data_IF_036846490632
#
_entry.id   IF_036846490632
#
_cell.length_a   1.000
_cell.length_b   1.000
_cell.length_c   1.000
_cell.angle_alpha   90.00
_cell.angle_beta   90.00
_cell.angle_gamma   90.00
#
_symmetry.space_group_name_H-M   'P 1'
#
loop_
_entity.id
_entity.type
_entity.pdbx_description
1 polymer ?
#
# COMPACT_ATOMS: atom_id res chain seq x y z
N UNK A 1 35.44 29.01 49.75
CA UNK A 1 35.19 29.55 50.42
C UNK A 1 33.75 30.16 49.73
N UNK A 2 32.84 29.95 49.55
CA UNK A 2 31.40 29.99 50.56
C UNK A 2 31.05 31.53 49.44
N UNK A 3 29.84 31.98 49.06
CA UNK A 3 28.89 31.86 48.86
C UNK A 3 27.51 32.13 48.21
N UNK A 4 26.51 31.06 48.31
CA UNK A 4 24.91 31.21 47.49
C UNK A 4 24.74 33.02 47.78
N UNK A 5 23.83 33.69 46.44
CA UNK A 5 23.15 34.50 46.55
C UNK A 5 21.98 34.01 45.75
N UNK A 6 21.12 33.26 45.75
CA UNK A 6 19.23 33.23 46.37
C UNK A 6 18.43 33.83 45.06
N UNK A 7 17.64 32.35 44.62
CA UNK A 7 17.06 33.27 43.90
C UNK A 7 15.64 32.92 44.71
N UNK A 8 14.81 34.04 44.71
CA UNK A 8 13.72 34.23 45.76
C UNK A 8 12.56 34.51 44.90
N UNK A 9 11.80 33.73 44.29
CA UNK A 9 10.15 33.72 44.23
C UNK A 9 9.52 32.50 44.72
N UNK A 10 10.03 32.00 46.27
CA UNK A 10 9.00 30.90 46.43
C UNK A 10 7.88 31.34 47.17
N UNK A 11 6.69 32.13 47.18
CA UNK A 11 5.62 32.28 48.16
C UNK A 11 5.03 30.67 48.61
N UNK A 12 5.18 29.95 49.69
CA UNK A 12 4.69 29.44 50.80
C UNK A 12 3.71 30.01 51.46
N UNK A 13 2.22 29.24 50.98
CA UNK A 13 0.87 29.17 52.25
C UNK A 13 1.49 28.69 53.58
N UNK A 14 0.76 29.25 54.43
CA UNK A 14 1.31 28.34 55.70
C UNK A 14 1.10 27.35 56.31
N UNK A 15 0.90 26.69 55.47
CA UNK A 15 1.17 24.97 55.12
C UNK A 15 2.19 23.99 55.13
N UNK A 16 3.30 25.21 54.24
CA UNK A 16 4.05 24.81 53.85
C UNK A 16 4.42 23.93 52.40
N UNK A 17 3.29 23.70 51.59
CA UNK A 17 3.12 23.19 50.41
C UNK A 17 3.80 23.76 49.13
N UNK A 18 4.85 23.96 48.77
CA UNK A 18 5.27 24.30 47.02
C UNK A 18 4.55 24.02 45.88
N UNK A 19 4.04 25.04 45.64
CA UNK A 19 3.35 24.83 44.48
C UNK A 19 4.45 24.90 43.25
N UNK A 20 4.85 24.32 42.52
CA UNK A 20 5.38 24.05 41.19
C UNK A 20 4.40 24.87 40.40
N UNK A 21 4.72 26.50 39.90
CA UNK A 21 4.42 27.23 38.91
C UNK A 21 3.44 26.39 38.05
N UNK A 22 2.08 26.58 37.85
CA UNK A 22 1.23 25.75 37.01
C UNK A 22 0.86 26.75 35.67
N UNK A 23 2.27 27.26 34.90
CA UNK A 23 1.83 28.32 33.62
C UNK A 23 2.88 26.65 32.88
N UNK A 24 1.96 25.84 32.60
CA UNK A 24 1.91 24.97 31.39
C UNK A 24 2.04 25.95 30.41
N UNK A 25 3.15 26.13 29.50
CA UNK A 25 3.15 26.49 27.89
C UNK A 25 1.70 26.31 27.20
N UNK A 26 1.35 27.02 27.09
CA UNK A 26 -0.41 26.84 26.20
C UNK A 26 0.46 26.46 24.61
N UNK A 27 -0.09 25.07 24.57
CA UNK A 27 0.52 24.66 23.35
C UNK A 27 -0.24 25.31 22.47
N UNK A 28 0.85 25.93 21.32
CA UNK A 28 0.39 27.04 20.35
C UNK A 28 -0.30 25.47 19.22
N UNK A 29 -1.93 25.97 19.54
CA UNK A 29 -2.56 24.61 18.12
C UNK A 29 -1.96 25.50 17.19
N UNK A 30 -1.23 24.63 16.18
CA UNK A 30 -1.03 24.88 14.99
C UNK A 30 -2.10 25.35 13.96
N UNK A 31 -1.33 25.83 13.14
CA UNK A 31 -2.41 26.89 12.13
C UNK A 31 -2.80 25.26 10.96
N UNK A 32 -4.05 25.38 10.85
CA UNK A 32 -4.65 24.23 10.36
C UNK A 32 -5.31 24.41 9.11
N UNK A 33 -5.65 25.99 8.75
CA UNK A 33 -6.37 25.95 7.82
C UNK A 33 -5.83 26.14 6.22
N UNK A 34 -6.66 25.95 5.13
CA UNK A 34 -5.64 25.76 4.04
C UNK A 34 -4.99 26.72 3.51
N UNK A 35 -5.17 28.22 3.71
CA UNK A 35 -4.75 29.72 3.43
C UNK A 35 -3.05 29.51 4.36
N UNK A 36 -2.94 28.71 5.38
CA UNK A 36 -1.86 28.90 6.14
C UNK A 36 -1.12 27.61 5.23
N UNK A 37 -1.59 26.20 5.15
CA UNK A 37 -0.57 25.46 4.34
C UNK A 37 -0.10 25.52 3.65
N UNK A 38 -0.73 26.35 2.62
CA UNK A 38 -0.33 26.90 1.27
C UNK A 38 0.83 27.67 1.19
N UNK A 39 0.61 28.76 1.50
CA UNK A 39 1.52 30.20 2.23
C UNK A 39 2.85 29.29 3.03
N UNK A 40 2.79 28.20 3.71
CA UNK A 40 3.76 27.11 4.34
C UNK A 40 4.60 26.19 3.53
N UNK A 41 3.75 25.90 2.15
CA UNK A 41 4.24 25.07 1.47
C UNK A 41 5.12 26.09 0.28
N UNK A 42 4.69 27.38 0.40
CA UNK A 42 5.15 27.97 -1.27
C UNK A 42 6.51 28.90 -0.33
N UNK A 43 6.71 29.03 0.45
CA UNK A 43 7.75 29.51 1.32
C UNK A 43 8.49 28.41 1.89
N UNK A 44 8.05 26.61 1.82
CA UNK A 44 9.01 25.69 2.21
C UNK A 44 9.65 26.00 3.84
N UNK A 45 8.67 26.39 4.39
CA UNK A 45 9.19 26.75 5.55
C UNK A 45 9.69 25.96 6.65
N UNK A 46 9.41 24.64 6.70
CA UNK A 46 9.76 23.28 7.11
C UNK A 46 10.60 22.29 6.56
N UNK A 47 12.25 22.46 6.03
CA UNK A 47 12.94 21.68 5.60
C UNK A 47 13.20 20.32 6.43
N UNK A 48 13.04 20.26 7.60
CA UNK A 48 13.09 19.09 8.84
C UNK A 48 11.98 17.97 8.70
N UNK A 49 11.16 17.64 7.89
CA UNK A 49 10.26 17.26 7.61
C UNK A 49 10.43 16.13 6.36
N UNK A 50 10.37 14.95 6.18
CA UNK A 50 9.43 14.59 4.81
C UNK A 50 8.77 15.25 3.57
N UNK A 51 9.24 15.44 2.57
CA UNK A 51 7.72 16.47 1.65
C UNK A 51 6.91 15.28 1.61
N UNK A 52 6.64 14.34 1.89
CA UNK A 52 5.26 13.53 1.88
C UNK A 52 4.17 14.07 3.06
N UNK A 53 5.26 13.89 4.37
CA UNK A 53 4.29 14.39 5.20
C UNK A 53 4.09 15.67 5.58
N UNK A 54 4.80 16.79 4.92
CA UNK A 54 4.24 17.78 4.66
C UNK A 54 3.19 18.19 3.84
N UNK A 55 3.24 17.43 2.47
CA UNK A 55 2.09 17.62 1.52
C UNK A 55 0.67 17.19 1.72
N UNK A 56 0.95 15.67 2.68
CA UNK A 56 -0.33 15.11 3.54
C UNK A 56 -1.19 16.04 3.91
N UNK A 57 -0.44 16.73 5.09
CA UNK A 57 -1.20 17.69 5.69
C UNK A 57 -2.05 18.95 4.99
N UNK A 58 -1.35 19.02 4.16
CA UNK A 58 -2.38 20.53 3.12
C UNK A 58 -3.50 19.36 2.33
N UNK A 59 -3.25 18.00 2.14
CA UNK A 59 -4.46 17.40 1.65
C UNK A 59 -5.87 17.23 2.60
N UNK A 60 -5.31 17.17 3.98
CA UNK A 60 -5.97 16.87 5.10
C UNK A 60 -6.97 18.14 5.46
N UNK A 61 -6.85 19.13 4.38
CA UNK A 61 -8.13 20.61 4.44
C UNK A 61 -8.75 20.63 2.63
N UNK A 62 -8.46 19.63 1.94
CA UNK A 62 -9.05 19.29 0.61
C UNK A 62 -10.30 17.98 0.87
N UNK A 63 -11.35 18.54 0.98
CA UNK A 63 -12.59 17.60 0.93
C UNK A 63 -12.89 17.48 -0.31
N UNK A 64 -13.31 16.52 -0.90
CA UNK A 64 -14.12 16.06 -1.93
C UNK A 64 -15.06 17.67 -2.25
N UNK A 65 -15.68 17.68 -3.51
CA UNK A 65 -15.92 18.91 -3.93
C UNK A 65 -17.58 18.15 -3.91
N UNK A 66 -17.87 16.88 -4.25
CA UNK A 66 -19.29 16.52 -4.60
C UNK A 66 -18.75 14.33 -5.02
N UNK A 67 -19.78 13.92 -4.49
CA UNK A 67 -19.29 12.74 -3.91
C UNK A 67 -20.60 12.04 -4.87
N UNK A 68 -20.49 10.56 -5.55
CA UNK A 68 -21.57 10.35 -6.16
C UNK A 68 -21.25 8.78 -5.41
N UNK A 69 -23.05 8.61 -5.27
CA UNK A 69 -22.82 7.13 -4.30
C UNK A 69 -23.32 6.11 -5.44
N UNK A 70 -22.64 4.53 -5.30
CA UNK A 70 -22.53 3.51 -6.16
C UNK A 70 -22.32 3.88 -7.95
N UNK A 71 -21.70 4.30 -8.27
CA UNK A 71 -21.02 4.68 -9.52
C UNK A 71 -20.75 3.18 -10.24
N UNK A 72 -21.20 2.97 -11.13
CA UNK A 72 -20.98 1.84 -11.86
C UNK A 72 -19.85 1.51 -12.39
N UNK A 73 -18.85 0.20 -12.53
CA UNK A 73 -17.81 0.07 -13.06
C UNK A 73 -17.74 -1.16 -13.37
N UNK A 74 -16.81 -1.48 -14.22
CA UNK A 74 -16.19 -2.96 -15.23
C UNK A 74 -16.54 -3.53 -13.83
N UNK A 75 -16.85 -4.73 -14.05
CA UNK A 75 -17.01 -5.96 -13.54
C UNK A 75 -15.45 -6.88 -13.03
N UNK A 76 -15.12 -5.95 -11.65
CA UNK A 76 -13.57 -6.44 -11.53
C UNK A 76 -13.55 -5.69 -10.03
N UNK A 77 -12.09 -6.29 -9.62
CA UNK A 77 -11.97 -5.99 -8.14
C UNK A 77 -10.94 -4.34 -7.94
N UNK A 78 -11.63 -3.38 -7.97
CA UNK A 78 -10.67 -2.10 -8.14
C UNK A 78 -10.04 -2.16 -6.54
N UNK A 79 -8.51 -1.60 -6.73
CA UNK A 79 -7.82 -1.87 -5.65
C UNK A 79 -7.31 -1.10 -4.55
N UNK A 80 -6.30 0.14 -5.95
CA UNK A 80 -5.58 1.07 -5.06
C UNK A 80 -5.05 1.81 -6.49
N UNK A 81 -4.58 3.21 -6.31
CA UNK A 81 -3.85 4.13 -7.65
C UNK A 81 -2.42 3.83 -7.14
N UNK A 82 -1.55 4.00 -8.58
CA UNK A 82 -0.20 4.01 -8.77
C UNK A 82 0.17 5.47 -7.50
N UNK A 83 1.42 5.01 -7.30
CA UNK A 83 1.98 6.17 -6.38
C UNK A 83 2.13 7.48 -6.99
N UNK A 84 2.26 7.64 -7.99
CA UNK A 84 2.15 8.77 -8.90
C UNK A 84 0.56 9.17 -9.33
N UNK A 85 -0.55 8.47 -9.09
CA UNK A 85 -2.23 8.70 -9.37
C UNK A 85 -2.27 8.46 -11.20
N UNK A 86 -1.72 8.17 -11.92
CA UNK A 86 -1.49 7.76 -13.19
C UNK A 86 -2.69 6.63 -13.35
N UNK A 87 -2.93 5.67 -12.51
CA UNK A 87 -3.00 4.16 -12.69
C UNK A 87 -4.02 3.97 -11.65
N UNK A 88 -5.78 3.73 -12.08
CA UNK A 88 -6.29 3.52 -10.50
C UNK A 88 -5.98 1.34 -11.38
N UNK A 89 -5.33 0.49 -10.45
CA UNK A 89 -5.01 -1.20 -10.31
C UNK A 89 -6.39 -1.63 -9.91
N UNK A 90 -6.90 -2.80 -10.54
CA UNK A 90 -7.90 -3.72 -10.31
C UNK A 90 -7.53 -5.03 -10.86
N UNK A 91 -8.35 -6.35 -10.12
CA UNK A 91 -8.03 -7.37 -10.68
C UNK A 91 -9.19 -7.96 -11.56
N UNK A 92 -9.11 -8.56 -12.21
CA UNK A 92 -9.71 -9.25 -13.32
C UNK A 92 -11.45 -10.07 -12.23
N UNK A 93 -12.03 -9.86 -12.98
CA UNK A 93 -13.41 -10.75 -12.41
C UNK A 93 -13.19 -12.38 -11.60
N UNK A 94 -12.41 -13.05 -12.75
CA UNK A 94 -11.77 -14.24 -12.52
C UNK A 94 -10.40 -14.47 -12.12
N UNK A 95 -9.98 -13.66 -11.67
CA UNK A 95 -8.82 -13.12 -10.62
C UNK A 95 -7.73 -13.97 -11.10
N UNK A 96 -7.55 -13.82 -12.64
CA UNK A 96 -6.48 -13.94 -13.40
C UNK A 96 -5.16 -13.57 -13.96
N UNK A 97 -5.76 -11.69 -13.92
CA UNK A 97 -5.35 -10.40 -14.49
C UNK A 97 -5.45 -9.54 -13.93
N UNK A 98 -4.54 -8.18 -13.88
CA UNK A 98 -4.55 -7.20 -13.49
C UNK A 98 -4.91 -6.77 -14.56
N UNK A 99 -5.79 -5.41 -14.18
CA UNK A 99 -6.36 -4.13 -15.18
C UNK A 99 -5.79 -3.00 -14.75
N UNK A 100 -5.46 -2.07 -15.57
CA UNK A 100 -4.82 -1.08 -15.34
C UNK A 100 -5.68 -0.17 -16.06
N UNK A 101 -6.36 1.12 -15.48
CA UNK A 101 -7.31 2.04 -16.11
C UNK A 101 -6.37 3.70 -15.78
N UNK A 102 -6.17 4.26 -16.61
CA UNK A 102 -5.43 5.08 -17.06
C UNK A 102 -6.47 6.49 -16.47
N UNK A 103 -6.03 7.56 -15.42
CA UNK A 103 -7.15 8.40 -14.82
C UNK A 103 -7.34 9.41 -15.69
N UNK A 104 -8.09 10.00 -15.91
CA UNK A 104 -7.78 11.33 -17.18
C UNK A 104 -8.38 12.56 -16.78
N UNK A 105 -8.32 12.25 -15.13
CA UNK A 105 -7.94 14.00 -14.60
C UNK A 105 -9.12 14.44 -14.12
N UNK A 106 -9.09 15.59 -13.12
CA UNK A 106 -10.31 15.69 -12.25
C UNK A 106 -11.44 16.49 -13.00
N UNK A 107 -11.67 16.87 -14.18
CA UNK A 107 -12.50 17.53 -15.08
C UNK A 107 -13.02 16.29 -16.17
N UNK A 108 -12.23 15.56 -15.70
CA UNK A 108 -13.12 14.23 -17.14
C UNK A 108 -14.32 13.85 -17.18
N UNK A 109 -14.86 14.50 -15.96
CA UNK A 109 -16.36 14.46 -16.00
C UNK A 109 -17.26 15.33 -16.25
N UNK A 110 -17.05 16.71 -16.23
CA UNK A 110 -16.92 17.73 -15.92
C UNK A 110 -18.57 18.34 -16.55
N UNK A 111 -18.41 18.24 -17.66
CA UNK A 111 -19.74 18.01 -18.52
C UNK A 111 -20.72 17.00 -18.40
N UNK A 112 -19.91 15.64 -17.60
CA UNK A 112 -21.84 15.13 -16.91
C UNK A 112 -22.09 15.85 -15.89
N UNK A 113 -21.43 15.79 -14.78
CA UNK A 113 -21.54 16.72 -13.70
C UNK A 113 -22.70 18.24 -13.80
N UNK A 114 -22.61 18.56 -15.04
CA UNK A 114 -23.43 20.02 -15.14
C UNK A 114 -24.97 19.27 -15.49
N UNK A 115 -25.21 18.30 -15.85
CA UNK A 115 -26.54 17.69 -15.66
C UNK A 115 -26.91 17.21 -14.82
N UNK A 116 -26.40 17.22 -13.43
CA UNK A 116 -26.54 17.41 -12.06
C UNK A 116 -27.54 18.90 -11.30
N UNK A 117 -28.76 18.75 -11.04
CA UNK A 117 -29.40 20.14 -10.76
C UNK A 117 -28.02 20.80 -9.61
N UNK A 118 -28.36 22.17 -9.54
CA UNK A 118 -27.51 22.62 -8.68
C UNK A 118 -28.67 23.12 -7.68
N UNK A 119 -27.98 21.80 -6.32
CA UNK A 119 -29.25 21.66 -4.86
C UNK A 119 -27.61 22.03 -4.11
N UNK A 120 -28.50 21.88 -2.66
CA UNK A 120 -27.49 22.39 -1.49
C UNK A 120 -26.86 21.22 -0.85
N UNK A 121 -26.67 20.13 -1.90
CA UNK A 121 -26.59 18.45 -1.40
C UNK A 121 -25.34 18.45 -2.26
N UNK A 122 -23.95 18.20 -1.20
CA UNK A 122 -22.61 17.90 -1.66
C UNK A 122 -22.47 16.26 -2.47
N UNK A 123 -23.45 15.64 -2.32
CA UNK A 123 -23.83 14.47 -2.71
C UNK A 123 -24.80 14.09 -4.13
N UNK A 124 -24.84 13.06 -4.43
CA UNK A 124 -25.73 12.34 -6.04
C UNK A 124 -25.97 11.07 -5.13
N UNK A 125 -27.14 11.07 -4.66
CA UNK A 125 -27.56 9.65 -4.18
C UNK A 125 -28.28 8.44 -4.84
N UNK A 126 -28.37 7.71 -4.46
CA UNK A 126 -29.44 6.71 -5.05
C UNK A 126 -30.30 6.45 -6.23
N UNK A 127 -30.81 6.67 -7.17
CA UNK A 127 -32.08 6.71 -7.29
C UNK A 127 -31.85 6.61 -8.70
N UNK A 128 -33.53 5.93 -9.58
CA UNK A 128 -33.31 6.28 -11.28
C UNK A 128 -32.92 7.52 -11.91
N UNK A 129 -33.35 8.40 -11.47
CA UNK A 129 -33.53 9.61 -12.59
C UNK A 129 -31.81 9.87 -12.22
N UNK A 130 -31.13 9.61 -11.82
CA UNK A 130 -29.67 9.70 -12.03
C UNK A 130 -28.92 8.61 -12.07
N UNK A 131 -29.05 7.26 -12.91
CA UNK A 131 -28.61 6.41 -13.64
C UNK A 131 -27.93 6.64 -14.84
N UNK A 132 -27.83 7.86 -15.69
CA UNK A 132 -27.34 7.55 -16.62
C UNK A 132 -26.24 8.47 -16.36
N UNK A 133 -25.83 9.42 -15.28
CA UNK A 133 -24.68 9.29 -14.84
C UNK A 133 -24.00 8.81 -14.05
N UNK A 134 -24.82 7.76 -12.99
CA UNK A 134 -24.00 6.73 -12.36
C UNK A 134 -23.16 5.24 -13.35
N UNK A 135 -23.78 5.53 -14.02
CA UNK A 135 -23.58 4.33 -15.40
C UNK A 135 -22.10 5.04 -16.07
N UNK A 136 -22.21 6.02 -16.58
CA UNK A 136 -21.17 7.18 -17.31
C UNK A 136 -19.83 7.33 -16.75
N UNK A 137 -20.41 7.78 -15.17
CA UNK A 137 -19.42 8.02 -14.57
C UNK A 137 -17.86 7.74 -14.17
N UNK A 138 -17.16 6.26 -14.28
CA UNK A 138 -16.44 5.58 -14.01
C UNK A 138 -15.67 5.82 -15.39
N UNK A 139 -16.22 5.80 -16.19
CA UNK A 139 -15.44 5.52 -17.67
C UNK A 139 -15.03 7.14 -18.11
N UNK A 140 -15.91 8.04 -17.63
CA UNK A 140 -15.04 9.07 -18.01
C UNK A 140 -14.29 9.19 -17.09
N UNK A 141 -13.82 9.03 -15.74
CA UNK A 141 -12.59 9.32 -15.32
C UNK A 141 -11.63 8.32 -15.65
N UNK A 142 -11.83 6.96 -15.79
CA UNK A 142 -10.93 5.85 -15.70
C UNK A 142 -11.41 5.20 -17.36
N UNK A 143 -10.35 5.09 -17.94
CA UNK A 143 -9.80 4.31 -19.35
C UNK A 143 -8.64 3.24 -18.88
N UNK A 144 -9.54 1.77 -19.30
CA UNK A 144 -8.36 0.78 -19.26
C UNK A 144 -7.98 1.04 -20.08
N UNK A 145 -6.51 0.85 -20.00
CA UNK A 145 -4.95 1.00 -20.22
C UNK A 145 -4.28 -0.32 -20.68
N UNK A 146 -4.24 -1.42 -19.96
CA UNK A 146 -4.04 -2.67 -19.94
C UNK A 146 -4.63 -3.81 -19.47
N UNK A 147 -4.62 -4.81 -19.94
CA UNK A 147 -5.17 -6.02 -19.14
C UNK A 147 -4.08 -7.12 -19.22
N UNK A 148 -3.52 -7.59 -18.12
CA UNK A 148 -2.22 -8.23 -17.93
C UNK A 148 -2.60 -9.55 -17.22
N UNK A 149 -2.52 -10.75 -17.70
CA UNK A 149 -2.69 -11.98 -17.36
C UNK A 149 -1.55 -12.14 -16.61
N UNK A 150 -1.48 -13.04 -15.32
CA UNK A 150 -0.42 -13.08 -14.31
C UNK A 150 -1.17 -14.59 -13.83
N UNK A 151 -1.92 -14.64 -13.35
CA UNK A 151 -2.02 -16.25 -13.13
C UNK A 151 -2.61 -17.40 -14.17
N UNK A 152 -1.96 -18.06 -14.47
CA UNK A 152 -2.03 -19.40 -15.85
C UNK A 152 -2.00 -20.59 -14.46
N UNK A 153 -2.42 -21.83 -15.16
CA UNK A 153 -2.22 -22.49 -14.88
C UNK A 153 -3.51 -23.14 -13.52
N UNK A 154 -4.59 -22.56 -13.35
CA UNK A 154 -5.50 -22.98 -12.29
C UNK A 154 -5.14 -21.97 -11.28
N UNK A 155 -4.18 -21.30 -10.87
CA UNK A 155 -3.95 -20.09 -10.33
C UNK A 155 -4.72 -18.96 -9.83
N UNK A 156 -4.74 -18.04 -8.90
CA UNK A 156 -5.90 -17.24 -8.49
C UNK A 156 -4.73 -15.89 -7.97
N UNK A 157 -4.87 -14.70 -8.61
CA UNK A 157 -3.92 -13.70 -7.88
C UNK A 157 -5.06 -13.41 -6.40
N UNK A 158 -4.09 -12.87 -5.37
CA UNK A 158 -4.04 -12.33 -4.38
C UNK A 158 -4.72 -11.02 -4.80
N UNK A 159 -6.18 -10.82 -4.45
CA UNK A 159 -6.65 -9.63 -4.29
C UNK A 159 -6.08 -8.62 -3.73
N UNK A 160 -5.67 -8.97 -1.78
CA UNK A 160 -5.08 -7.98 -1.36
C UNK A 160 -3.46 -7.96 -1.38
N UNK A 161 -2.78 -8.37 -2.29
CA UNK A 161 -1.45 -8.74 -2.39
C UNK A 161 -1.11 -7.60 -3.43
N UNK A 162 -0.26 -6.36 -3.65
CA UNK A 162 -0.01 -5.69 -4.61
C UNK A 162 1.27 -4.88 -3.64
N UNK A 163 1.99 -4.52 -4.41
CA UNK A 163 3.18 -3.51 -3.85
C UNK A 163 3.77 -3.37 -5.14
N UNK A 164 3.91 -1.56 -4.81
CA UNK A 164 4.77 -1.25 -6.30
C UNK A 164 6.68 -1.04 -5.49
N UNK A 165 6.88 -0.69 -6.80
CA UNK A 165 8.48 -0.33 -6.36
C UNK A 165 8.25 1.28 -6.58
N UNK A 166 9.31 2.22 -5.88
CA UNK A 166 9.46 3.52 -5.09
C UNK A 166 9.42 4.03 -6.51
N UNK A 167 10.33 3.42 -7.37
CA UNK A 167 9.69 4.48 -9.05
C UNK A 167 8.73 4.14 -9.44
N UNK A 168 7.59 3.91 -8.80
CA UNK A 168 6.25 3.40 -9.42
C UNK A 168 6.45 3.07 -11.26
N UNK A 169 7.56 2.08 -11.36
CA UNK A 169 7.66 1.43 -12.69
C UNK A 169 7.45 0.16 -12.71
N UNK A 170 7.20 -0.75 -11.40
CA UNK A 170 7.16 -2.03 -11.04
C UNK A 170 6.03 -2.39 -10.62
N UNK A 171 5.14 -3.59 -10.66
CA UNK A 171 3.87 -3.11 -9.51
C UNK A 171 4.50 -5.55 -9.41
N UNK A 172 4.26 -5.70 -8.11
CA UNK A 172 4.14 -7.10 -7.90
C UNK A 172 2.81 -7.74 -7.01
N UNK A 173 2.52 -8.85 -7.89
CA UNK A 173 1.22 -9.64 -7.70
C UNK A 173 1.48 -10.75 -7.16
N UNK A 174 0.68 -11.38 -6.88
CA UNK A 174 0.81 -12.75 -6.34
C UNK A 174 -0.24 -13.88 -6.62
N UNK A 175 -0.01 -14.72 -7.42
CA UNK A 175 -1.15 -15.81 -7.63
C UNK A 175 -0.65 -17.41 -6.29
N UNK A 176 -1.59 -17.72 -6.36
CA UNK A 176 -1.73 -18.50 -5.21
C UNK A 176 -2.58 -20.27 -5.84
N UNK A 177 -1.70 -20.74 -5.93
CA UNK A 177 -2.90 -22.60 -6.35
C UNK A 177 -2.39 -23.34 -5.68
N UNK A 178 -3.43 -24.19 -5.57
CA UNK A 178 -3.13 -25.54 -5.01
C UNK A 178 -2.28 -26.28 -4.78
N UNK A 179 -1.41 -26.62 -4.04
CA UNK A 179 0.08 -28.19 -3.92
C UNK A 179 -0.77 -29.56 -4.16
N UNK A 180 -0.29 -30.19 -5.12
CA UNK A 180 -0.81 -31.29 -5.18
C UNK A 180 0.12 -32.08 -4.25
N UNK A 181 -0.70 -32.71 -3.86
CA UNK A 181 -0.20 -33.61 -2.53
C UNK A 181 0.56 -35.17 -3.03
N UNK A 182 0.90 -35.33 -4.46
CA UNK A 182 1.27 -36.19 -5.33
C UNK A 182 3.01 -36.25 -5.30
N UNK A 183 3.48 -35.29 -5.73
CA UNK A 183 4.75 -34.35 -6.06
C UNK A 183 5.65 -33.93 -4.70
N UNK A 184 5.50 -33.89 -3.47
CA UNK A 184 5.73 -32.91 -2.60
C UNK A 184 6.93 -34.48 -2.08
N UNK A 185 8.02 -34.01 -1.78
CA UNK A 185 8.54 -35.21 -0.76
C UNK A 185 8.58 -34.73 0.33
N UNK A 186 8.32 -35.16 1.59
CA UNK A 186 8.64 -35.19 2.73
C UNK A 186 9.22 -34.47 3.04
N UNK A 187 10.90 -34.04 2.96
CA UNK A 187 11.44 -33.08 2.84
C UNK A 187 11.37 -31.44 2.12
N UNK A 188 10.41 -31.54 1.50
CA UNK A 188 9.92 -30.09 1.03
C UNK A 188 8.90 -29.61 1.84
N UNK A 189 8.26 -30.48 2.51
CA UNK A 189 7.32 -29.72 3.70
C UNK A 189 7.91 -29.18 4.83
N UNK A 190 9.10 -29.78 5.07
CA UNK A 190 9.50 -29.81 6.36
C UNK A 190 11.37 -28.89 6.61
N UNK A 191 11.68 -28.09 6.04
CA UNK A 191 12.78 -27.45 5.53
C UNK A 191 13.37 -27.10 7.21
N UNK A 192 13.00 -26.98 7.96
CA UNK A 192 13.27 -26.46 9.21
C UNK A 192 12.86 -27.59 10.38
N UNK A 193 13.94 -27.61 11.30
CA UNK A 193 13.79 -28.77 12.37
C UNK A 193 12.95 -28.59 13.22
N UNK A 194 12.55 -26.81 13.64
CA UNK A 194 11.51 -26.76 14.39
C UNK A 194 10.12 -26.63 14.13
N UNK A 195 9.51 -27.28 12.72
CA UNK A 195 8.74 -27.14 12.44
C UNK A 195 7.38 -28.71 12.46
N UNK A 196 6.91 -27.68 13.47
CA UNK A 196 5.77 -29.44 14.07
C UNK A 196 4.83 -29.43 13.12
N UNK A 197 4.69 -31.04 12.54
CA UNK A 197 3.69 -31.18 11.52
C UNK A 197 2.21 -31.03 11.62
N UNK A 198 1.44 -29.83 11.59
CA UNK A 198 0.40 -29.27 11.35
C UNK A 198 -0.06 -29.84 10.29
N UNK A 199 -1.03 -31.09 10.82
CA UNK A 199 -1.97 -32.10 9.94
C UNK A 199 -3.20 -31.27 9.73
N UNK A 200 -3.34 -29.91 9.54
CA UNK A 200 -4.18 -29.08 9.54
C UNK A 200 -4.17 -27.99 8.57
N UNK A 201 -2.57 -27.31 8.21
CA UNK A 201 -2.36 -26.40 7.11
C UNK A 201 -2.25 -27.40 5.65
N UNK A 202 -3.61 -26.80 4.97
CA UNK A 202 -2.80 -27.14 3.53
C UNK A 202 -2.06 -26.16 2.49
N UNK A 203 -0.59 -26.60 2.50
CA UNK A 203 0.62 -25.94 2.00
C UNK A 203 -0.43 -25.54 0.16
N UNK A 204 0.62 -23.98 -0.07
CA UNK A 204 0.04 -23.37 -1.02
C UNK A 204 1.07 -23.42 -1.56
N UNK A 205 1.57 -23.27 -3.31
CA UNK A 205 1.92 -23.04 -4.29
C UNK A 205 1.96 -21.27 -4.52
N UNK A 206 3.30 -20.29 -4.19
CA UNK A 206 2.73 -18.66 -3.95
C UNK A 206 3.43 -18.54 -5.63
N UNK A 207 3.49 -18.11 -6.42
CA UNK A 207 3.86 -16.93 -7.42
C UNK A 207 4.22 -15.80 -7.72
N UNK A 208 5.02 -15.03 -7.19
CA UNK A 208 5.18 -13.76 -6.97
C UNK A 208 5.81 -13.08 -8.90
N UNK A 209 4.83 -12.33 -9.32
CA UNK A 209 5.07 -11.50 -10.89
C UNK A 209 5.71 -10.79 -10.57
N UNK A 210 6.56 -9.98 -11.26
CA UNK A 210 6.64 -8.16 -11.27
C UNK A 210 6.14 -8.33 -12.39
N UNK A 211 5.60 -7.29 -13.02
CA UNK A 211 4.80 -6.51 -13.61
C UNK A 211 5.26 -5.17 -14.05
N UNK A 212 6.01 -4.85 -15.36
CA UNK A 212 6.01 -3.23 -16.09
C UNK A 212 4.82 -2.79 -16.33
N UNK A 213 4.34 -1.98 -15.32
CA UNK A 213 3.18 -0.82 -15.92
C UNK A 213 3.42 -0.23 -17.15
N UNK A 214 4.49 -0.18 -17.61
CA UNK A 214 4.23 1.17 -19.05
C UNK A 214 3.91 0.07 -19.98
N UNK A 215 5.06 -0.83 -19.67
CA UNK A 215 5.04 -2.03 -20.95
C UNK A 215 3.96 -2.93 -20.71
N UNK A 216 3.11 -2.90 -19.82
CA UNK A 216 1.84 -3.30 -19.59
C UNK A 216 2.09 -5.33 -19.70
N UNK A 217 3.09 -6.00 -19.22
CA UNK A 217 3.22 -7.44 -19.65
C UNK A 217 4.27 -7.67 -18.19
N UNK A 218 4.00 -9.12 -17.45
CA UNK A 218 4.90 -9.82 -16.89
C UNK A 218 6.36 -9.88 -17.34
N UNK A 219 7.31 -9.01 -16.57
CA UNK A 219 8.36 -9.29 -16.69
C UNK A 219 9.42 -10.22 -16.19
N UNK A 220 8.90 -10.92 -15.08
CA UNK A 220 9.72 -11.62 -14.33
C UNK A 220 8.19 -12.60 -13.47
N UNK A 221 9.14 -13.54 -12.78
CA UNK A 221 7.84 -14.49 -11.82
C UNK A 221 8.99 -14.81 -11.09
N UNK A 222 8.82 -15.27 -9.78
CA UNK A 222 9.70 -16.48 -8.78
C UNK A 222 8.35 -17.50 -8.28
N UNK A 223 8.96 -18.55 -7.90
CA UNK A 223 7.82 -19.41 -7.51
C UNK A 223 8.63 -20.06 -6.12
N UNK A 224 7.24 -20.17 -4.85
CA UNK A 224 7.55 -21.10 -3.56
C UNK A 224 6.42 -22.06 -3.75
N UNK A 225 7.25 -23.12 -3.75
CA UNK A 225 6.41 -24.26 -3.80
C UNK A 225 6.01 -24.62 -2.46
N UNK A 226 5.12 -25.13 -1.72
CA UNK A 226 4.50 -25.91 -0.72
C UNK A 226 4.90 -24.79 0.94
N UNK A 227 5.05 -23.88 0.68
CA UNK A 227 5.08 -22.84 1.41
C UNK A 227 3.37 -22.41 2.11
N UNK A 228 3.78 -21.27 3.44
CA UNK A 228 2.58 -21.25 3.75
C UNK A 228 2.93 -19.49 3.94
N UNK A 229 2.82 -18.78 3.04
CA UNK A 229 3.06 -17.20 3.10
C UNK A 229 1.86 -16.37 3.39
N UNK A 230 2.05 -15.88 4.49
CA UNK A 230 0.80 -14.92 5.03
C UNK A 230 0.55 -13.74 4.02
N UNK A 231 -0.20 -13.65 2.74
CA UNK A 231 -0.17 -12.29 2.37
C UNK A 231 -1.52 -11.68 2.14
N UNK A 232 -2.25 -12.11 3.04
CA UNK A 232 -3.21 -11.18 2.88
C UNK A 232 -3.04 -10.03 3.37
N UNK A 233 -3.59 -8.87 2.95
CA UNK A 233 -3.26 -7.49 3.16
C UNK A 233 -1.86 -7.21 2.92
N UNK A 234 -0.89 -7.76 2.35
CA UNK A 234 0.18 -7.47 1.82
C UNK A 234 1.09 -7.76 3.40
N UNK A 235 0.62 -8.73 4.58
CA UNK A 235 1.22 -9.33 5.38
C UNK A 235 2.39 -10.20 5.00
N UNK A 236 3.07 -10.35 5.94
CA UNK A 236 4.61 -11.36 5.60
C UNK A 236 4.91 -11.26 4.37
N UNK A 237 5.19 -9.94 3.74
CA UNK A 237 5.57 -9.68 2.67
C UNK A 237 5.75 -8.16 2.34
N UNK A 238 7.08 -7.31 2.11
CA UNK A 238 7.23 -6.03 2.47
C UNK A 238 8.33 -6.08 1.38
N UNK A 239 8.44 -4.64 0.42
CA UNK A 239 9.06 -4.14 -0.32
C UNK A 239 10.04 -2.94 -0.03
N UNK A 240 11.27 -3.40 0.69
CA UNK A 240 12.24 -2.69 1.39
C UNK A 240 12.98 -1.88 -0.03
N UNK A 241 12.89 -0.98 -0.45
CA UNK A 241 13.83 -0.17 -1.70
C UNK A 241 13.54 -1.34 -2.68
N UNK A 242 14.63 -2.22 -3.30
CA UNK A 242 14.41 -3.18 -4.44
C UNK A 242 14.49 -4.64 -3.84
N UNK A 243 13.85 -5.22 -2.39
CA UNK A 243 14.26 -5.97 -2.01
C UNK A 243 12.61 -6.80 -1.38
N UNK A 244 12.40 -7.82 -1.57
CA UNK A 244 11.62 -8.21 -1.17
C UNK A 244 11.53 -9.64 -1.01
N UNK A 245 11.41 -10.23 0.56
CA UNK A 245 11.35 -11.53 1.01
C UNK A 245 12.74 -11.18 1.20
N UNK A 246 13.48 -12.41 0.03
CA UNK A 246 15.16 -13.21 -0.28
C UNK A 246 15.61 -12.42 -1.68
N UNK A 247 14.93 -11.98 -2.31
CA UNK A 247 15.04 -11.57 -3.56
C UNK A 247 15.25 -10.34 -3.89
N UNK A 248 16.17 -10.08 -4.53
CA UNK A 248 16.49 -8.25 -4.93
C UNK A 248 15.45 -8.29 -6.64
N UNK A 249 15.38 -6.80 -6.70
CA UNK A 249 14.63 -6.38 -7.92
C UNK A 249 15.18 -6.01 -8.69
N UNK A 250 15.76 -6.11 -9.95
CA UNK A 250 17.25 -5.35 -11.21
C UNK A 250 15.95 -4.17 -11.51
N UNK A 251 17.01 -3.25 -12.02
CA UNK A 251 16.14 -1.80 -12.74
C UNK A 251 15.72 -2.43 -14.14
N UNK A 252 15.57 -3.58 -14.31
CA UNK A 252 15.45 -3.86 -15.60
C UNK A 252 13.67 -4.98 -15.47
N UNK A 253 13.79 -4.86 -14.01
CA UNK A 253 12.49 -5.63 -13.35
C UNK A 253 12.63 -7.07 -12.88
N UNK A 254 13.86 -7.63 -13.18
CA UNK A 254 14.28 -9.31 -12.76
C UNK A 254 14.44 -9.39 -11.81
N UNK A 255 14.29 -10.55 -10.87
CA UNK A 255 14.43 -11.48 -9.23
C UNK A 255 15.76 -11.72 -9.31
N UNK A 256 16.21 -11.43 -8.68
CA UNK A 256 17.78 -11.98 -8.47
C UNK A 256 17.81 -12.45 -7.02
N UNK A 257 17.48 -14.17 -6.54
CA UNK A 257 18.21 -14.23 -5.80
C UNK A 257 19.28 -14.15 -4.81
N UNK A 258 19.08 -13.66 -3.56
CA UNK A 258 20.12 -12.84 -2.60
C UNK A 258 20.78 -13.70 -1.79
N UNK A 259 20.16 -14.64 -0.76
CA UNK A 259 19.90 -15.19 0.05
C UNK A 259 19.29 -16.49 0.71
N UNK A 260 19.40 -17.77 0.75
CA UNK A 260 18.60 -18.44 1.52
C UNK A 260 18.43 -18.55 3.00
N UNK A 261 17.80 -18.60 4.08
CA UNK A 261 17.76 -18.56 5.10
C UNK A 261 17.18 -20.36 5.24
N UNK A 262 17.78 -20.55 5.64
CA UNK A 262 17.19 -22.52 5.44
C UNK A 262 18.29 -23.53 7.39
N UNK A 263 18.31 -24.68 6.61
CA UNK A 263 18.67 -25.43 8.06
C UNK A 263 20.58 -24.73 8.14
N UNK A 264 21.41 -24.35 7.19
CA UNK A 264 22.53 -23.63 7.44
C UNK A 264 22.23 -22.35 6.95
N UNK A 265 23.24 -21.39 7.86
CA UNK A 265 23.10 -19.96 7.50
C UNK A 265 24.19 -19.56 6.38
N UNK A 266 25.01 -20.40 6.25
CA UNK A 266 26.26 -20.57 5.02
C UNK A 266 25.89 -21.59 3.88
N UNK A 267 26.17 -21.68 2.60
CA UNK A 267 26.43 -23.04 2.10
C UNK A 267 27.39 -23.95 2.37
N UNK A 268 28.07 -23.38 3.04
CA UNK A 268 29.22 -23.81 3.28
C UNK A 268 29.60 -24.84 4.92
N UNK A 269 28.52 -24.50 5.48
CA UNK A 269 27.65 -25.17 6.53
C UNK A 269 27.60 -26.57 6.22
N UNK A 270 26.88 -26.57 5.04
CA UNK A 270 26.14 -27.96 4.87
C UNK A 270 27.51 -28.51 4.82
N UNK A 271 28.90 -28.63 3.77
CA UNK A 271 29.71 -29.19 4.49
C UNK A 271 29.53 -30.55 5.02
N UNK A 272 29.90 -29.35 6.36
CA UNK A 272 29.72 -30.20 7.63
C UNK A 272 29.11 -31.40 7.80
N UNK A 273 28.26 -31.76 7.09
CA UNK A 273 27.19 -32.45 7.76
C UNK A 273 26.81 -33.62 6.30
N UNK A 274 27.00 -33.51 5.30
CA UNK A 274 27.19 -34.63 4.03
C UNK A 274 28.30 -35.45 4.48
N UNK A 275 28.12 -36.48 5.05
CA UNK A 275 29.07 -37.55 5.21
C UNK A 275 27.89 -38.97 4.98
#
# INVERSE_FOLDING_TARGET
MMMNESCDNDHTDKNGYRFLSTEFPKRKRPRYNIVHRLFDREYNLHPRFHPFVFNNKLHQNVVPNYSIESAEHPNCFLRKFTYDGRYLMAFSSDITSVELYEYQGAAAAAQLLHLIPSGDEDYLSYGDENAEIRRKIFSCFFKRHHTITAAMDGGQLSRECSLFTDDNRFLIVVSISSTSEATTSFHDRYQTNESIPSHRSTYEDYKFHIIDIDAGRVVDSIEFKTDKIQIANNHGIYLYKNIIHLYYILPNGEFIFNRKIGRFCSEEDRLLFED
#
